data_IF_375555906303
#
_entry.id   IF_375555906303
#
_cell.length_a   1.000
_cell.length_b   1.000
_cell.length_c   1.000
_cell.angle_alpha   90.00
_cell.angle_beta   90.00
_cell.angle_gamma   90.00
#
_symmetry.space_group_name_H-M   'P 1'
#
loop_
_entity.id
_entity.type
_entity.pdbx_description
1 polymer ?
#
# COMPACT_ATOMS: atom_id res chain seq x y z
N UNK A 1 26.02 -13.91 0.77
CA UNK A 1 24.85 -14.15 1.57
C UNK A 1 24.34 -13.32 0.58
N UNK A 2 22.72 -13.56 0.35
CA UNK A 2 22.10 -12.49 -0.09
C UNK A 2 21.54 -11.52 0.52
N UNK A 3 21.57 -10.31 0.08
CA UNK A 3 20.47 -8.95 0.79
C UNK A 3 19.34 -9.28 0.86
N UNK A 4 19.18 -9.21 2.32
CA UNK A 4 17.53 -9.44 2.44
C UNK A 4 16.53 -8.14 1.95
N UNK A 5 15.53 -8.77 1.75
CA UNK A 5 14.41 -7.16 0.91
C UNK A 5 14.43 -5.66 2.08
N UNK A 6 14.23 -6.21 3.26
CA UNK A 6 14.63 -4.84 4.66
C UNK A 6 15.97 -4.19 4.37
N UNK A 7 17.49 -4.77 4.19
CA UNK A 7 18.18 -4.34 3.56
C UNK A 7 18.25 -3.55 2.76
N UNK A 8 17.76 -3.71 1.24
CA UNK A 8 17.32 -3.08 0.68
C UNK A 8 16.92 -1.63 0.48
N UNK A 9 15.80 -2.20 0.95
CA UNK A 9 14.60 -0.96 1.30
C UNK A 9 15.97 -0.16 2.29
N UNK A 10 16.48 -0.11 3.48
CA UNK A 10 16.90 0.65 4.13
C UNK A 10 17.99 1.04 3.30
N UNK A 11 19.18 0.79 2.09
CA UNK A 11 20.00 1.30 1.63
C UNK A 11 19.65 1.89 0.39
N UNK A 12 17.97 1.65 -0.05
CA UNK A 12 18.28 2.23 -1.28
C UNK A 12 17.14 3.39 -0.78
N UNK A 13 16.26 3.77 0.25
CA UNK A 13 15.70 4.88 0.19
C UNK A 13 16.56 6.13 0.66
N UNK A 14 15.88 7.32 -0.12
CA UNK A 14 16.86 8.35 0.04
C UNK A 14 16.29 9.18 1.32
N UNK A 15 16.84 10.24 1.48
CA UNK A 15 15.83 11.05 2.64
C UNK A 15 16.11 12.58 1.49
N UNK A 16 14.93 12.84 1.31
CA UNK A 16 14.94 14.37 0.96
C UNK A 16 14.52 15.62 1.87
N UNK A 17 14.83 16.32 2.28
CA UNK A 17 14.87 17.20 3.48
C UNK A 17 13.84 18.40 3.21
N UNK A 18 12.69 18.67 4.53
CA UNK A 18 11.83 20.21 3.82
C UNK A 18 10.98 19.96 2.57
N UNK A 19 10.86 18.41 2.45
CA UNK A 19 9.40 17.99 1.57
C UNK A 19 8.26 17.25 2.39
N UNK A 20 7.11 17.40 1.94
CA UNK A 20 6.76 18.24 0.96
C UNK A 20 6.47 19.98 1.70
N UNK A 21 7.09 19.88 2.82
CA UNK A 21 6.88 21.19 3.31
C UNK A 21 8.47 21.32 4.84
N UNK A 22 9.00 22.39 4.77
CA UNK A 22 9.87 22.25 6.17
C UNK A 22 9.80 21.49 7.43
N UNK A 23 10.34 21.25 8.05
CA UNK A 23 10.84 20.16 8.66
C UNK A 23 10.25 18.92 8.83
N UNK A 24 9.94 18.20 7.18
CA UNK A 24 9.50 16.63 7.05
C UNK A 24 10.96 16.03 6.38
N UNK A 25 11.29 14.83 6.92
CA UNK A 25 12.22 14.19 6.29
C UNK A 25 11.66 13.20 5.37
N UNK A 26 11.27 13.26 4.14
CA UNK A 26 10.74 12.97 3.11
C UNK A 26 11.49 11.62 3.00
N UNK A 27 10.85 10.58 2.81
CA UNK A 27 11.40 9.24 2.93
C UNK A 27 11.40 8.47 1.04
N UNK A 28 12.10 8.87 0.61
CA UNK A 28 11.83 9.11 -1.17
C UNK A 28 12.21 7.33 -1.40
N UNK A 29 11.13 6.44 -1.54
CA UNK A 29 11.43 4.97 -2.22
C UNK A 29 11.74 4.72 -3.59
N UNK A 30 11.93 5.88 -4.51
CA UNK A 30 11.64 5.72 -6.12
C UNK A 30 12.95 4.88 -6.20
N UNK A 31 14.27 5.11 -6.01
CA UNK A 31 15.46 4.39 -6.22
C UNK A 31 14.80 2.94 -5.60
N UNK A 32 14.41 2.07 -4.51
CA UNK A 32 13.99 0.96 -4.56
C UNK A 32 13.11 0.40 -5.49
N UNK A 33 12.17 1.33 -6.52
CA UNK A 33 12.07 0.82 -7.35
C UNK A 33 12.68 1.07 -8.80
N UNK A 34 13.69 1.15 -8.96
CA UNK A 34 14.74 1.96 -9.92
C UNK A 34 15.58 0.75 -10.18
N UNK A 35 15.35 0.01 -9.09
CA UNK A 35 16.51 -1.33 -9.35
C UNK A 35 15.83 -1.90 -8.96
N UNK A 36 16.11 -2.98 -10.22
CA UNK A 36 15.62 -3.97 -11.06
C UNK A 36 15.45 -5.10 -9.76
N UNK A 37 16.91 -5.31 -9.22
CA UNK A 37 16.51 -6.65 -8.64
C UNK A 37 16.02 -6.17 -6.79
N UNK A 38 15.70 -5.02 -6.47
CA UNK A 38 15.91 -4.33 -5.24
C UNK A 38 13.76 -4.56 -5.32
N UNK A 39 13.69 -4.01 -6.41
CA UNK A 39 12.43 -3.54 -6.95
C UNK A 39 11.25 -5.20 -6.73
N UNK A 40 11.87 -6.58 -7.94
CA UNK A 40 11.40 -7.73 -7.61
C UNK A 40 11.40 -8.07 -5.74
N UNK A 41 12.43 -8.40 -5.52
CA UNK A 41 12.55 -9.06 -4.08
C UNK A 41 11.86 -8.27 -3.08
N UNK A 42 11.75 -6.67 -3.27
CA UNK A 42 10.58 -6.17 -2.36
C UNK A 42 8.98 -6.69 -2.26
N UNK A 43 9.00 -6.64 -3.73
CA UNK A 43 7.11 -7.05 -4.07
C UNK A 43 7.30 -8.25 -3.68
N UNK A 44 8.40 -9.52 -4.24
CA UNK A 44 8.28 -10.86 -3.64
C UNK A 44 7.86 -11.36 -1.82
N UNK A 45 9.10 -10.07 -1.34
CA UNK A 45 8.94 -9.69 0.32
C UNK A 45 7.69 -9.49 1.10
N UNK A 46 6.87 -8.29 0.05
CA UNK A 46 5.36 -8.09 0.88
C UNK A 46 4.33 -8.79 0.79
N UNK A 47 4.47 -9.90 -0.55
CA UNK A 47 3.51 -10.63 -0.71
C UNK A 47 3.82 -11.86 -0.02
N UNK A 48 4.52 -12.38 0.51
CA UNK A 48 4.82 -13.87 0.91
C UNK A 48 3.86 -14.28 2.12
N UNK A 49 3.72 -13.41 2.75
CA UNK A 49 3.09 -13.57 4.03
C UNK A 49 1.47 -13.80 3.86
N UNK A 50 0.90 -13.16 2.71
CA UNK A 50 -0.81 -13.45 2.31
C UNK A 50 -0.64 -14.02 1.03
N UNK A 51 0.24 -14.73 0.48
CA UNK A 51 0.46 -16.08 -0.52
C UNK A 51 0.04 -17.23 -0.31
N UNK A 52 -0.08 -17.28 1.03
CA UNK A 52 -0.27 -18.42 1.81
C UNK A 52 -1.45 -19.14 1.81
N UNK A 53 -1.82 -20.43 1.53
CA UNK A 53 -3.18 -21.26 1.36
C UNK A 53 -3.84 -20.68 0.22
N UNK A 54 -5.13 -20.01 0.50
CA UNK A 54 -5.78 -19.48 -0.35
C UNK A 54 -5.45 -18.22 -1.29
N UNK A 55 -4.37 -17.60 -0.89
CA UNK A 55 -3.59 -16.39 -0.88
C UNK A 55 -4.66 -15.29 -1.03
N UNK A 56 -4.20 -14.23 -2.09
CA UNK A 56 -4.77 -12.77 -2.24
C UNK A 56 -5.18 -13.72 -4.06
N UNK A 57 -6.27 -13.00 -4.78
CA UNK A 57 -6.65 -13.43 -6.13
C UNK A 57 -6.69 -12.18 -6.88
N UNK A 58 -6.68 -10.35 -6.13
CA UNK A 58 -6.07 -9.39 -6.85
C UNK A 58 -5.43 -8.70 -5.46
N UNK A 59 -4.66 -7.29 -6.04
CA UNK A 59 -3.64 -6.55 -5.28
C UNK A 59 -4.31 -4.83 -5.90
N UNK A 60 -4.86 -4.32 -4.42
CA UNK A 60 -4.94 -3.08 -4.48
C UNK A 60 -4.37 -1.99 -3.86
N UNK A 61 -4.43 -1.52 -5.23
CA UNK A 61 -2.69 -0.49 -5.13
C UNK A 61 -3.17 0.93 -4.61
N UNK A 62 -2.76 1.73 -3.51
CA UNK A 62 -3.20 3.23 -3.46
C UNK A 62 -2.55 4.15 -4.06
N UNK A 63 -2.68 5.11 -4.90
CA UNK A 63 -2.42 6.05 -5.99
C UNK A 63 -1.30 6.82 -4.93
N UNK A 64 -0.12 7.51 -6.05
CA UNK A 64 0.54 6.69 -7.01
C UNK A 64 1.38 5.59 -6.73
N UNK A 65 2.29 5.54 -5.80
CA UNK A 65 3.48 5.00 -5.63
C UNK A 65 3.03 3.69 -5.57
N UNK A 66 1.89 3.34 -4.36
CA UNK A 66 1.68 1.82 -4.16
C UNK A 66 1.04 1.28 -5.84
N UNK A 67 0.92 1.85 -6.76
CA UNK A 67 0.49 1.16 -7.82
C UNK A 67 2.06 0.41 -8.34
N UNK A 68 2.73 0.98 -8.42
CA UNK A 68 4.13 0.42 -8.88
C UNK A 68 4.12 -1.02 -8.38
N UNK A 69 3.97 -1.57 -6.92
CA UNK A 69 4.02 -2.52 -6.13
C UNK A 69 2.58 -3.55 -6.36
N UNK A 70 1.77 -2.95 -6.38
CA UNK A 70 0.41 -3.48 -7.27
C UNK A 70 0.80 -4.09 -8.20
N UNK A 71 1.67 -3.51 -9.25
CA UNK A 71 1.61 -3.80 -10.64
C UNK A 71 2.41 -4.90 -10.54
N UNK A 72 4.36 -4.60 -9.69
CA UNK A 72 4.97 -5.97 -9.38
C UNK A 72 4.43 -7.18 -8.90
N UNK A 73 3.84 -7.10 -7.57
CA UNK A 73 2.93 -7.89 -6.95
C UNK A 73 2.08 -8.84 -7.71
N UNK A 74 0.88 -8.20 -8.78
CA UNK A 74 0.47 -8.99 -8.90
C UNK A 74 1.01 -10.03 -10.65
N UNK A 75 1.76 -8.90 -11.00
CA UNK A 75 2.25 -9.63 -12.22
C UNK A 75 3.07 -10.88 -11.56
N UNK A 76 3.77 -11.15 -10.75
CA UNK A 76 4.86 -12.32 -10.17
C UNK A 76 3.65 -13.19 -9.50
N UNK A 77 2.20 -12.73 -9.13
CA UNK A 77 1.51 -13.90 -8.40
C UNK A 77 0.39 -14.25 -9.66
N UNK A 78 0.44 -13.62 -10.71
CA UNK A 78 -0.60 -13.60 -12.19
C UNK A 78 -1.88 -13.50 -11.50
N UNK A 79 -2.02 -12.44 -10.82
CA UNK A 79 -3.41 -11.76 -10.39
C UNK A 79 -4.07 -10.41 -11.05
N UNK A 80 -5.19 -10.11 -10.83
CA UNK A 80 -5.60 -8.43 -11.27
C UNK A 80 -5.19 -7.46 -10.42
N UNK A 81 -5.38 -6.42 -10.83
CA UNK A 81 -4.85 -4.67 -10.19
C UNK A 81 -6.58 -4.05 -9.93
N UNK A 82 -6.66 -3.75 -8.29
CA UNK A 82 -7.30 -2.65 -8.32
C UNK A 82 -6.57 -1.84 -8.03
N UNK A 83 -6.63 -0.45 -8.48
CA UNK A 83 -6.86 1.36 -8.51
C UNK A 83 -7.49 1.56 -7.61
N UNK A 84 -6.74 2.29 -6.39
CA UNK A 84 -7.29 2.90 -5.38
C UNK A 84 -7.04 4.70 -5.82
N UNK A 85 -7.50 5.36 -6.02
CA UNK A 85 -7.76 7.03 -6.27
C UNK A 85 -8.02 7.81 -5.46
N UNK A 86 -7.41 9.38 -5.83
CA UNK A 86 -7.92 10.72 -5.08
C UNK A 86 -9.42 10.88 -6.09
N UNK A 87 -9.84 11.43 -5.37
CA UNK A 87 -11.61 11.52 -6.02
C UNK A 87 -11.58 12.17 -7.43
N UNK A 88 -12.14 11.57 -7.99
CA UNK A 88 -12.32 12.58 -9.82
C UNK A 88 -11.43 11.91 -10.80
N UNK A 89 -10.83 10.62 -10.34
CA UNK A 89 -9.85 10.08 -10.94
C UNK A 89 -9.56 9.29 -11.94
N UNK A 90 -10.94 8.27 -11.14
CA UNK A 90 -11.73 6.69 -11.92
C UNK A 90 -12.66 7.50 -12.85
N UNK A 91 -12.89 6.79 -13.69
CA UNK A 91 -14.28 7.16 -14.90
C UNK A 91 -14.90 6.25 -14.12
N UNK A 92 -16.65 6.75 -14.50
CA UNK A 92 -17.99 6.22 -14.23
C UNK A 92 -18.50 5.82 -13.23
N UNK A 93 -19.02 4.38 -12.30
CA UNK A 93 -19.34 4.66 -11.14
C UNK A 93 -18.52 3.79 -9.91
N UNK A 94 -18.78 4.95 -8.87
CA UNK A 94 -17.30 4.98 -7.98
C UNK A 94 -17.91 4.68 -6.58
N UNK A 95 -17.46 4.38 -5.81
CA UNK A 95 -17.64 4.23 -3.87
C UNK A 95 -16.51 4.95 -3.77
N UNK A 96 -17.24 5.91 -2.66
CA UNK A 96 -16.16 6.91 -2.29
C UNK A 96 -15.77 6.87 -0.88
N UNK A 97 -14.72 7.34 0.06
CA UNK A 97 -14.52 7.30 1.15
C UNK A 97 -13.58 8.22 1.52
N UNK A 98 -14.29 9.25 2.93
CA UNK A 98 -13.27 10.23 3.21
C UNK A 98 -12.66 9.92 4.50
N UNK A 99 -11.31 10.32 4.50
CA UNK A 99 -10.26 10.45 5.59
C UNK A 99 -9.76 11.41 5.93
N UNK A 100 -9.66 11.57 7.42
CA UNK A 100 -8.94 12.83 7.66
C UNK A 100 -7.68 13.02 7.80
N UNK A 101 -7.15 14.51 7.06
CA UNK A 101 -5.52 14.78 7.53
C UNK A 101 -5.16 15.84 8.36
N UNK A 102 -4.11 15.75 8.75
CA UNK A 102 -4.25 16.86 9.88
C UNK A 102 -4.74 18.45 9.60
N UNK A 103 -4.71 18.56 8.44
CA UNK A 103 -5.46 19.75 8.07
C UNK A 103 -6.46 19.42 6.89
N UNK A 104 -7.74 19.06 7.17
CA UNK A 104 -8.73 18.88 5.97
C UNK A 104 -9.15 17.21 5.75
N UNK A 105 -9.98 17.10 5.02
CA UNK A 105 -9.93 16.08 4.19
C UNK A 105 -9.63 15.49 3.21
N UNK A 106 -9.57 14.27 2.74
CA UNK A 106 -9.30 13.74 1.64
C UNK A 106 -10.19 12.43 1.44
N UNK A 107 -10.73 12.40 0.02
CA UNK A 107 -10.88 10.98 -0.55
C UNK A 107 -10.76 10.08 -1.21
N UNK A 108 -10.57 8.92 -0.86
CA UNK A 108 -10.58 8.11 -1.82
C UNK A 108 -11.50 7.29 -2.73
N UNK A 109 -11.30 6.58 -3.92
CA UNK A 109 -12.58 6.15 -4.93
C UNK A 109 -11.96 4.43 -5.10
N UNK A 110 -12.71 3.63 -5.04
CA UNK A 110 -12.90 2.30 -5.84
C UNK A 110 -14.02 2.08 -6.71
N UNK A 111 -13.64 1.43 -8.16
CA UNK A 111 -14.81 1.16 -8.96
C UNK A 111 -15.69 -0.25 -8.37
N UNK A 112 -16.54 -0.47 -7.99
CA UNK A 112 -17.16 -1.87 -7.59
C UNK A 112 -17.44 -2.37 -9.08
N UNK A 113 -17.42 -4.05 -8.64
CA UNK A 113 -18.16 -4.73 -9.71
C UNK A 113 -17.11 -5.07 -10.43
N UNK A 114 -16.03 -5.01 -10.43
CA UNK A 114 -14.37 -5.08 -11.37
C UNK A 114 -13.96 -6.72 -10.74
N UNK A 115 -14.39 -6.95 -9.88
CA UNK A 115 -14.27 -9.06 -9.69
C UNK A 115 -15.77 -9.71 -8.93
N UNK A 116 -15.45 -10.86 -8.72
CA UNK A 116 -16.64 -11.61 -8.19
C UNK A 116 -16.45 -10.80 -6.88
N UNK A 117 -17.44 -11.01 -5.73
CA UNK A 117 -17.95 -10.70 -4.81
C UNK A 117 -17.73 -11.66 -3.66
N UNK A 118 -16.23 -11.26 -2.49
CA UNK A 118 -15.47 -12.33 -1.86
C UNK A 118 -14.49 -12.30 -2.22
N UNK A 119 -14.08 -11.69 -3.46
CA UNK A 119 -12.68 -11.72 -3.74
C UNK A 119 -11.78 -11.25 -2.80
N UNK A 120 -10.53 -12.08 -2.71
CA UNK A 120 -9.63 -11.83 -1.46
C UNK A 120 -8.74 -11.04 -2.34
N UNK A 121 -8.46 -9.61 -1.19
CA UNK A 121 -7.15 -8.48 -2.07
C UNK A 121 -6.08 -8.32 -1.09
N UNK A 122 -5.22 -8.09 -0.87
CA UNK A 122 -4.02 -7.46 -0.62
C UNK A 122 -4.27 -6.06 -0.40
N UNK A 123 -4.07 -5.37 0.04
CA UNK A 123 -3.73 -3.88 -0.37
C UNK A 123 -2.53 -3.57 0.30
N UNK A 124 -1.56 -2.80 -1.10
CA UNK A 124 -0.48 -2.25 -1.38
C UNK A 124 -0.16 -0.86 -1.20
N UNK A 125 0.87 -0.10 -0.36
CA UNK A 125 1.40 1.03 -0.61
C UNK A 125 2.62 1.15 -0.65
N UNK A 126 3.42 2.50 -0.78
CA UNK A 126 4.61 2.76 -0.14
C UNK A 126 5.01 2.57 0.88
N UNK A 127 4.38 3.78 1.36
CA UNK A 127 4.36 4.07 3.46
C UNK A 127 3.33 3.96 4.33
N UNK A 128 3.69 3.68 5.75
CA UNK A 128 2.51 3.41 6.38
C UNK A 128 2.65 4.21 7.13
N UNK A 129 1.93 5.91 6.95
CA UNK A 129 2.07 7.06 8.31
C UNK A 129 1.11 6.53 9.38
N UNK A 130 -0.03 7.55 9.11
CA UNK A 130 -1.08 7.46 10.02
C UNK A 130 -1.77 6.56 9.68
N UNK A 131 -1.87 5.38 8.57
CA UNK A 131 -2.46 4.58 8.39
C UNK A 131 -4.23 4.65 7.87
N UNK A 132 -4.58 6.05 7.56
CA UNK A 132 -5.81 6.87 6.95
C UNK A 132 -6.08 6.34 5.75
N UNK A 133 -5.85 6.44 4.69
CA UNK A 133 -5.54 5.98 3.44
C UNK A 133 -5.62 4.59 3.40
N UNK A 134 -4.93 3.51 4.21
CA UNK A 134 -5.04 2.40 4.08
C UNK A 134 -6.29 1.69 4.56
N UNK A 135 -6.81 2.48 6.10
CA UNK A 135 -8.50 2.00 6.80
C UNK A 135 -9.63 2.56 5.52
N UNK A 136 -9.00 3.89 4.62
CA UNK A 136 -10.05 4.46 3.73
C UNK A 136 -10.24 2.88 2.68
N UNK A 137 -9.11 2.65 2.29
CA UNK A 137 -9.33 1.37 0.92
C UNK A 137 -9.86 0.28 1.55
N UNK A 138 -9.32 -0.15 2.87
CA UNK A 138 -10.21 -1.38 3.70
C UNK A 138 -11.59 -1.30 3.33
N UNK A 139 -12.09 -0.48 3.80
CA UNK A 139 -13.61 0.23 3.61
C UNK A 139 -14.36 -0.03 2.21
N UNK A 140 -13.56 0.74 1.45
CA UNK A 140 -14.18 0.94 -0.05
C UNK A 140 -14.12 -0.63 0.10
N UNK A 141 -13.16 -1.30 -0.58
CA UNK A 141 -12.77 -2.91 -0.63
C UNK A 141 -14.43 -3.49 0.27
N UNK A 142 -14.47 -3.50 1.05
CA UNK A 142 -15.78 -4.21 2.48
C UNK A 142 -16.87 -3.58 1.09
N UNK A 143 -17.07 -2.71 1.43
CA UNK A 143 -18.44 -1.91 0.41
C UNK A 143 -18.58 -2.25 -0.89
N UNK A 144 -17.53 -2.56 -1.66
CA UNK A 144 -17.22 -3.01 -2.88
C UNK A 144 -18.01 -4.61 -2.96
N UNK A 145 -17.64 -5.44 -1.61
CA UNK A 145 -17.67 -6.55 -1.46
C UNK A 145 -16.56 -7.78 -1.83
N UNK A 146 -15.58 -7.23 -1.16
CA UNK A 146 -13.67 -7.59 -1.30
C UNK A 146 -14.02 -7.86 0.05
N UNK A 147 -12.84 -9.01 -0.09
CA UNK A 147 -11.96 -9.58 1.43
C UNK A 147 -10.74 -8.83 1.37
N UNK A 148 -10.24 -7.68 2.38
CA UNK A 148 -9.30 -7.12 2.55
C UNK A 148 -8.61 -8.26 3.52
N UNK A 149 -7.52 -9.11 2.90
CA UNK A 149 -7.06 -9.97 3.58
C UNK A 149 -5.51 -9.29 4.09
N UNK A 150 -4.90 -8.27 3.89
CA UNK A 150 -4.04 -7.70 4.43
C UNK A 150 -3.25 -6.08 3.98
N UNK A 151 -2.49 -5.86 4.16
CA UNK A 151 -2.15 -4.35 4.00
C UNK A 151 -0.15 -5.02 4.44
N UNK A 152 0.22 -4.20 2.91
CA UNK A 152 1.50 -4.42 2.81
C UNK A 152 2.63 -2.89 2.24
N UNK A 153 3.43 -2.61 2.86
CA UNK A 153 4.53 -1.47 2.79
C UNK A 153 5.85 -1.54 2.69
N UNK A 154 6.57 -0.75 1.60
CA UNK A 154 8.09 -0.92 2.51
C UNK A 154 8.15 -0.54 3.41
N UNK A 155 7.88 0.73 3.81
CA UNK A 155 8.11 1.58 5.65
C UNK A 155 7.17 1.95 6.17
N UNK A 156 7.04 1.87 7.37
CA UNK A 156 6.46 2.50 8.32
C UNK A 156 7.18 3.67 8.97
N UNK A 157 5.99 4.40 9.29
CA UNK A 157 6.60 6.04 10.09
C UNK A 157 6.26 5.58 11.36
N UNK A 158 7.56 5.53 12.51
CA UNK A 158 7.26 5.36 13.60
C UNK A 158 6.28 6.50 14.13
N UNK A 159 5.94 6.64 15.33
CA UNK A 159 5.10 7.59 16.09
C UNK A 159 3.63 7.96 15.43
N UNK A 160 3.35 7.41 14.12
CA UNK A 160 2.14 7.97 13.63
C UNK A 160 1.08 7.02 13.61
N UNK A 161 1.07 5.79 14.45
CA UNK A 161 0.21 5.02 14.81
C UNK A 161 -0.80 4.32 13.72
N UNK A 162 -0.20 3.95 12.30
CA UNK A 162 -0.87 3.73 11.40
C UNK A 162 -1.12 2.00 11.72
N UNK A 163 -0.22 1.41 12.05
CA UNK A 163 0.06 -0.28 12.37
C UNK A 163 -1.41 -0.40 13.02
N UNK A 164 -1.32 0.26 14.74
CA UNK A 164 -2.56 0.08 15.30
C UNK A 164 -3.82 0.23 14.98
N UNK A 165 -3.66 1.40 14.24
CA UNK A 165 -5.17 1.58 13.30
C UNK A 165 -5.58 0.58 12.40
N UNK A 166 -4.89 -0.44 11.77
CA UNK A 166 -4.55 -1.46 10.82
C UNK A 166 -5.15 -3.08 11.73
N UNK A 167 -4.32 -3.13 12.03
CA UNK A 167 -3.92 -4.44 13.01
C UNK A 167 -5.42 -5.07 13.85
N UNK A 168 -6.46 -4.27 14.18
CA UNK A 168 -7.62 -4.81 14.80
C UNK A 168 -8.51 -5.56 13.27
N UNK A 169 -8.27 -4.89 12.28
CA UNK A 169 -9.08 -5.39 10.98
C UNK A 169 -8.04 -6.52 9.88
N UNK A 170 -6.82 -5.97 9.76
CA UNK A 170 -6.23 -7.25 9.13
C UNK A 170 -5.07 -7.20 9.74
N UNK A 171 -3.88 -8.29 8.77
CA UNK A 171 -2.53 -8.46 9.19
C UNK A 171 -1.79 -7.17 8.91
N UNK A 172 -0.82 -6.69 9.10
CA UNK A 172 -0.08 -5.25 8.72
C UNK A 172 1.29 -6.55 8.36
N UNK A 173 1.93 -6.41 7.01
CA UNK A 173 3.66 -6.06 6.58
C UNK A 173 4.10 -4.82 6.26
N UNK A 174 5.33 -4.76 6.83
CA UNK A 174 6.34 -3.81 6.61
C UNK A 174 7.91 -4.28 6.41
N UNK A 175 8.60 -3.58 5.69
CA UNK A 175 10.08 -4.23 4.94
C UNK A 175 11.10 -2.97 5.94
N UNK A 176 10.69 -1.87 6.24
CA UNK A 176 11.43 -1.56 7.37
C UNK A 176 10.65 -0.32 8.15
N UNK A 177 11.17 0.38 9.16
CA UNK A 177 10.67 1.22 10.46
C UNK A 177 11.35 2.08 10.20
N UNK A 178 11.09 3.39 10.17
CA UNK A 178 11.57 4.93 10.97
C UNK A 178 10.97 5.48 11.19
N UNK A 179 11.66 6.36 12.03
CA UNK A 179 10.86 7.90 12.81
C UNK A 179 10.08 8.61 11.92
N UNK A 180 9.17 9.27 11.89
CA UNK A 180 8.05 10.25 11.30
C UNK A 180 9.40 11.26 10.81
#
# INVERSE_FOLDING_TARGET
MTETAAALVERLTAIVPDFPSPGILFRDVTPVFSDAVAFGRVCEALAAPFAIGEGFAAVAGIEARGFALAGGIAAQHQVGVLTVRKAGKLPGEVLSEQYALEYGEAELELRPGQLPAGTRVLVVDDVLATGGTAAATVTLLERAGYEAIGFAALLELDGLSGRERLEPRLPVQTLGAVPA
#
